data_IF_403242635683
#
_entry.id   IF_403242635683
#
_cell.length_a   1.000
_cell.length_b   1.000
_cell.length_c   1.000
_cell.angle_alpha   90.00
_cell.angle_beta   90.00
_cell.angle_gamma   90.00
#
_symmetry.space_group_name_H-M   'P 1'
#
loop_
_entity.id
_entity.type
_entity.pdbx_description
1 polymer ?
#
# COMPACT_ATOMS: atom_id res chain seq x y z
N UNK A 1 -4.64 6.88 1.12
CA UNK A 1 -4.56 7.22 -0.08
C UNK A 1 -4.89 6.68 -1.18
N UNK A 2 -3.85 5.15 -1.18
CA UNK A 2 -4.27 4.13 -1.94
C UNK A 2 -5.83 3.10 -1.70
N UNK A 3 -6.53 3.42 -0.97
CA UNK A 3 -8.31 2.98 -0.20
C UNK A 3 -9.03 4.14 -0.58
N UNK A 4 -9.88 2.88 -0.64
CA UNK A 4 -11.17 4.19 -1.48
C UNK A 4 -11.57 5.41 0.03
N UNK A 5 -11.63 5.34 0.84
CA UNK A 5 -11.50 6.52 1.73
C UNK A 5 -10.44 7.26 1.85
N UNK A 6 -9.17 6.93 1.59
CA UNK A 6 -7.94 7.98 1.60
C UNK A 6 -8.07 8.28 -0.24
N UNK A 7 -8.54 8.22 -0.89
CA UNK A 7 -8.58 8.97 -2.53
C UNK A 7 -8.98 10.02 -2.42
N UNK A 8 -8.98 10.52 -3.37
CA UNK A 8 -9.07 11.75 -3.64
C UNK A 8 -9.03 12.06 -5.52
N UNK A 9 -10.00 12.37 -6.40
CA UNK A 9 -10.17 13.09 -7.83
C UNK A 9 -9.11 14.21 -7.89
N UNK A 10 -8.73 15.39 -6.94
CA UNK A 10 -8.04 15.83 -6.74
C UNK A 10 -6.25 15.61 -7.38
N UNK A 11 -6.26 14.29 -6.40
CA UNK A 11 -4.74 13.78 -6.35
C UNK A 11 -4.31 13.59 -8.04
N UNK A 12 -2.86 14.34 -7.94
CA UNK A 12 -1.89 14.18 -9.26
C UNK A 12 -1.37 12.97 -9.49
N UNK A 13 -0.98 12.27 -10.62
CA UNK A 13 -0.19 10.98 -10.61
C UNK A 13 0.89 11.11 -10.21
N UNK A 14 1.51 12.23 -9.98
CA UNK A 14 2.71 12.53 -9.25
C UNK A 14 2.96 12.39 -8.04
N UNK A 15 1.99 13.16 -7.57
CA UNK A 15 2.32 13.18 -6.03
C UNK A 15 1.54 11.79 -5.95
N UNK A 16 0.23 11.01 -6.33
CA UNK A 16 0.46 9.46 -6.05
C UNK A 16 2.27 8.85 -5.68
N UNK A 17 2.74 9.00 -6.71
CA UNK A 17 3.93 8.20 -6.97
C UNK A 17 4.52 8.85 -5.98
N UNK A 18 5.18 10.03 -5.50
CA UNK A 18 5.69 10.44 -5.06
C UNK A 18 5.24 10.32 -3.84
N UNK A 19 4.60 10.31 -3.22
CA UNK A 19 4.19 9.70 -1.75
C UNK A 19 4.17 8.12 -1.68
N UNK A 20 4.06 7.49 -2.67
CA UNK A 20 4.13 6.01 -2.84
C UNK A 20 5.39 5.76 -1.95
N UNK A 21 6.25 6.08 -2.65
CA UNK A 21 7.81 6.05 -2.79
C UNK A 21 8.23 6.64 -1.67
N UNK A 22 7.97 7.96 -0.95
CA UNK A 22 7.84 7.86 0.49
C UNK A 22 7.79 6.53 1.42
N UNK A 23 6.90 6.37 1.10
CA UNK A 23 6.39 5.08 2.45
C UNK A 23 6.51 3.99 2.43
N UNK A 24 7.33 3.14 1.56
CA UNK A 24 8.72 2.99 1.05
C UNK A 24 9.43 3.13 2.34
N UNK A 25 10.03 3.93 1.58
CA UNK A 25 11.11 4.28 2.80
C UNK A 25 11.35 4.82 3.99
N UNK A 26 9.95 4.93 4.54
CA UNK A 26 9.46 5.43 6.19
C UNK A 26 9.27 3.53 6.39
N UNK A 27 8.40 2.69 5.58
CA UNK A 27 8.23 1.31 5.87
C UNK A 27 9.31 0.72 5.58
N UNK A 28 10.95 1.28 5.58
CA UNK A 28 12.23 0.32 5.56
C UNK A 28 12.11 -0.79 4.66
N UNK A 29 11.44 -0.55 2.96
CA UNK A 29 11.22 -1.40 2.36
C UNK A 29 12.50 -1.76 2.06
N UNK A 30 12.64 -3.15 1.73
CA UNK A 30 14.46 -3.94 0.85
C UNK A 30 13.82 -4.75 -0.26
N UNK A 31 14.76 -5.02 -0.81
CA UNK A 31 14.55 -5.88 -1.86
C UNK A 31 15.34 -7.21 -1.27
N UNK A 32 13.63 -8.04 -1.14
CA UNK A 32 14.01 -9.33 -0.97
C UNK A 32 15.18 -10.23 -2.30
N UNK A 33 16.58 -10.39 -1.77
CA UNK A 33 17.04 -11.08 -3.10
C UNK A 33 17.44 -12.26 -2.86
N UNK A 34 16.33 -13.13 -1.65
CA UNK A 34 17.03 -14.54 -0.90
C UNK A 34 15.65 -15.47 -2.08
N UNK A 35 15.13 -14.56 -3.16
CA UNK A 35 13.98 -15.55 -3.85
C UNK A 35 15.02 -16.79 -4.71
N UNK A 36 16.05 -17.64 -4.82
CA UNK A 36 15.96 -18.51 -5.08
C UNK A 36 15.51 -19.33 -5.28
N UNK A 37 14.61 -19.46 -4.17
CA UNK A 37 13.78 -21.13 -3.87
C UNK A 37 11.95 -20.92 -3.89
N UNK A 38 11.45 -19.48 -3.85
CA UNK A 38 10.45 -19.48 -3.47
C UNK A 38 9.97 -18.14 -4.62
N UNK A 39 10.17 -18.18 -5.89
CA UNK A 39 9.42 -17.17 -6.68
C UNK A 39 7.98 -17.05 -6.43
N UNK A 40 7.82 -16.14 -4.97
CA UNK A 40 6.67 -16.02 -5.45
C UNK A 40 6.45 -14.46 -6.07
N UNK A 41 5.91 -14.86 -7.63
CA UNK A 41 5.33 -14.17 -8.68
C UNK A 41 4.52 -13.16 -8.29
N UNK A 42 4.95 -11.99 -7.97
CA UNK A 42 3.95 -11.08 -7.78
C UNK A 42 2.57 -10.93 -8.97
N UNK A 43 1.63 -11.08 -8.70
CA UNK A 43 0.41 -11.14 -9.45
C UNK A 43 -0.27 -10.23 -9.76
N UNK A 44 -1.36 -10.15 -10.96
CA UNK A 44 -2.37 -9.20 -10.26
C UNK A 44 -3.60 -9.36 -9.45
N UNK A 45 -3.62 -11.15 -9.96
CA UNK A 45 -4.69 -11.93 -9.34
C UNK A 45 -4.67 -11.64 -7.60
N UNK A 46 -3.31 -12.10 -7.02
CA UNK A 46 -2.87 -12.18 -5.62
C UNK A 46 -3.14 -10.96 -5.42
N UNK A 47 -2.41 -9.59 -6.15
CA UNK A 47 -2.39 -8.46 -5.59
C UNK A 47 -4.01 -7.89 -5.28
N UNK A 48 -4.31 -8.09 -6.11
CA UNK A 48 -6.10 -7.61 -5.79
C UNK A 48 -6.73 -8.91 -4.73
N UNK A 49 -6.58 -10.25 -4.79
CA UNK A 49 -7.36 -10.65 -3.82
C UNK A 49 -6.85 -9.95 -2.48
N UNK A 50 -5.84 -9.54 -2.35
CA UNK A 50 -4.92 -9.25 -0.77
C UNK A 50 -5.78 -7.66 -0.47
N UNK A 51 -5.95 -7.01 -1.44
CA UNK A 51 -6.30 -5.42 -1.42
C UNK A 51 -7.51 -5.67 -1.08
N UNK A 52 -8.55 -7.01 -1.54
CA UNK A 52 -9.78 -6.82 -1.39
C UNK A 52 -10.21 -6.97 0.09
N UNK A 53 -9.32 -8.06 0.48
CA UNK A 53 -9.32 -8.76 2.00
C UNK A 53 -8.76 -7.56 2.62
N UNK A 54 -8.09 -6.86 2.50
CA UNK A 54 -7.25 -5.56 3.61
C UNK A 54 -8.61 -4.70 3.74
N UNK A 55 -9.20 -4.28 2.73
CA UNK A 55 -10.38 -3.49 2.41
C UNK A 55 -11.75 -3.48 3.11
N UNK A 56 -11.56 -4.94 2.86
CA UNK A 56 -12.86 -5.65 4.26
C UNK A 56 -12.63 -5.61 5.49
N UNK A 57 -11.40 -5.87 6.27
CA UNK A 57 -10.89 -5.95 7.07
C UNK A 57 -11.01 -4.87 7.98
N UNK A 58 -10.25 -3.60 7.14
CA UNK A 58 -10.37 -2.20 7.70
C UNK A 58 -11.84 -1.73 7.55
N UNK A 59 -12.70 -2.38 6.73
CA UNK A 59 -14.49 -1.88 7.08
C UNK A 59 -15.16 -1.93 8.25
N UNK A 60 -14.67 -3.07 8.80
CA UNK A 60 -15.22 -4.08 9.57
C UNK A 60 -14.60 -3.30 11.12
N UNK A 61 -13.21 -3.11 11.14
CA UNK A 61 -12.52 -2.75 12.14
C UNK A 61 -11.69 -1.51 12.68
N UNK A 62 -12.17 -0.50 11.13
CA UNK A 62 -11.77 0.97 10.91
C UNK A 62 -10.43 0.82 10.59
N UNK A 63 -10.21 2.17 10.17
CA UNK A 63 -8.69 2.06 9.46
C UNK A 63 -7.91 2.68 10.63
N UNK A 64 -6.34 2.80 11.28
CA UNK A 64 -5.84 3.17 11.86
C UNK A 64 -5.44 4.77 11.37
N UNK A 65 -5.69 5.60 12.41
CA UNK A 65 -5.24 7.19 12.13
C UNK A 65 -4.14 7.49 12.22
N UNK A 66 -2.93 7.44 11.46
CA UNK A 66 -1.23 7.76 12.08
C UNK A 66 -1.81 9.02 12.51
N UNK A 67 -0.83 9.25 13.86
CA UNK A 67 -0.48 10.55 14.06
C UNK A 67 0.19 11.32 13.39
N UNK A 68 -0.67 12.77 13.20
CA UNK A 68 -0.16 14.04 12.56
C UNK A 68 1.33 13.91 12.45
N UNK A 69 1.87 13.84 12.83
CA UNK A 69 4.01 14.06 12.86
C UNK A 69 3.95 12.86 11.58
N UNK A 70 2.96 12.21 11.20
CA UNK A 70 3.99 11.44 9.90
C UNK A 70 3.34 11.91 8.23
N UNK A 71 2.95 13.76 8.25
CA UNK A 71 2.56 13.98 6.74
C UNK A 71 3.87 15.04 6.92
#
# INVERSE_FOLDING_TARGET
LLTPRGWSSAYTVEAVMRQFAASLVKGQGRICRKAGKSKKSFSRKEAEATFKSLVKTHEKYGWVTPPVSDG
#
